data_IF_446293778845
#
_entry.id   IF_446293778845
#
_cell.length_a   1.000
_cell.length_b   1.000
_cell.length_c   1.000
_cell.angle_alpha   90.00
_cell.angle_beta   90.00
_cell.angle_gamma   90.00
#
_symmetry.space_group_name_H-M   'P 1'
#
loop_
_entity.id
_entity.type
_entity.pdbx_description
1 polymer ?
#
# COMPACT_ATOMS: atom_id res chain seq x y z
N UNK A 1 -7.03 20.27 -34.06
CA UNK A 1 -6.99 19.02 -33.10
C UNK A 1 -7.03 18.10 -33.23
N UNK A 2 -6.08 17.12 -33.45
CA UNK A 2 -6.14 15.66 -33.76
C UNK A 2 -7.37 15.10 -32.59
N UNK A 3 -8.36 14.92 -33.08
CA UNK A 3 -9.18 13.80 -32.21
C UNK A 3 -9.01 12.42 -32.07
N UNK A 4 -9.26 12.04 -30.95
CA UNK A 4 -9.13 10.48 -30.31
C UNK A 4 -10.26 9.91 -30.12
N UNK A 5 -10.69 8.54 -29.88
CA UNK A 5 -12.25 8.31 -29.11
C UNK A 5 -11.44 6.84 -28.43
N UNK A 6 -12.46 6.54 -27.47
CA UNK A 6 -12.32 5.48 -26.50
C UNK A 6 -13.79 4.83 -26.44
N UNK A 7 -14.12 3.93 -25.86
CA UNK A 7 -15.07 3.52 -24.96
C UNK A 7 -14.93 3.87 -23.44
N UNK A 8 -13.51 3.77 -22.42
CA UNK A 8 -13.04 4.00 -21.51
C UNK A 8 -11.76 4.60 -21.38
N UNK A 9 -11.65 5.85 -20.79
CA UNK A 9 -10.41 6.77 -20.88
C UNK A 9 -10.32 6.79 -19.00
N UNK A 10 -8.77 6.34 -19.26
CA UNK A 10 -8.20 6.09 -17.88
C UNK A 10 -7.16 6.79 -17.36
N UNK A 11 -7.63 8.08 -16.66
CA UNK A 11 -6.61 8.98 -16.22
C UNK A 11 -5.78 8.68 -15.08
N UNK A 12 -4.31 8.54 -15.32
CA UNK A 12 -3.19 7.69 -14.58
C UNK A 12 -3.00 6.57 -15.05
N UNK A 13 -1.50 6.69 -15.00
CA UNK A 13 -0.96 5.21 -15.74
C UNK A 13 -0.29 4.92 -13.88
N UNK A 14 -0.46 4.86 -12.90
CA UNK A 14 0.26 4.07 -12.05
C UNK A 14 -0.56 2.79 -11.70
N UNK A 15 -0.12 1.99 -10.96
CA UNK A 15 -0.93 0.32 -10.60
C UNK A 15 -1.82 0.53 -10.76
N UNK A 16 -3.06 1.42 -10.06
CA UNK A 16 -4.34 1.34 -10.17
C UNK A 16 -5.25 1.54 -11.59
N UNK A 17 -4.36 2.17 -12.09
CA UNK A 17 -4.63 2.62 -13.74
C UNK A 17 -4.55 1.53 -14.68
N UNK A 18 -2.98 1.19 -14.59
CA UNK A 18 -2.80 -0.01 -15.46
C UNK A 18 -3.51 -1.47 -15.05
N UNK A 19 -3.86 -1.54 -14.04
CA UNK A 19 -4.38 -2.64 -13.45
C UNK A 19 -5.86 -2.69 -13.39
N UNK A 20 -6.49 -1.74 -13.77
CA UNK A 20 -7.95 -1.24 -14.35
C UNK A 20 -8.04 -1.64 -15.81
N UNK A 21 -6.94 -0.89 -16.73
CA UNK A 21 -7.05 -1.03 -18.23
C UNK A 21 -6.31 -2.77 -18.60
N UNK A 22 -5.84 -3.43 -17.56
CA UNK A 22 -5.27 -5.06 -17.68
C UNK A 22 -6.77 -5.71 -17.15
N UNK A 23 -7.81 -5.31 -16.30
CA UNK A 23 -8.71 -6.01 -15.91
C UNK A 23 -10.14 -5.97 -16.75
N UNK A 24 -10.13 -4.46 -16.94
CA UNK A 24 -11.28 -4.14 -18.60
C UNK A 24 -11.02 -5.33 -19.42
N UNK A 25 -9.56 -5.41 -20.13
CA UNK A 25 -9.52 -6.29 -21.07
C UNK A 25 -9.40 -7.99 -20.85
N UNK A 26 -9.20 -8.41 -19.61
CA UNK A 26 -8.84 -9.71 -19.44
C UNK A 26 -10.12 -10.09 -18.77
N UNK A 27 -11.23 -9.74 -18.09
CA UNK A 27 -12.06 -10.47 -17.28
C UNK A 27 -13.73 -9.54 -18.05
N UNK A 28 -13.63 -8.40 -18.61
CA UNK A 28 -15.12 -8.22 -19.76
C UNK A 28 -14.24 -8.14 -21.15
N UNK A 29 -13.64 -8.52 -21.89
CA UNK A 29 -13.42 -7.77 -23.17
C UNK A 29 -13.30 -6.48 -23.54
N UNK A 30 -13.41 -5.35 -22.64
CA UNK A 30 -13.21 -4.00 -22.93
C UNK A 30 -11.71 -3.85 -23.38
N UNK A 31 -11.51 -3.93 -24.65
CA UNK A 31 -10.68 -3.49 -25.46
C UNK A 31 -9.74 -1.96 -26.10
N UNK A 32 -11.33 -1.29 -26.14
CA UNK A 32 -10.96 -0.10 -26.73
C UNK A 32 -10.66 0.85 -25.69
N UNK A 33 -9.63 0.80 -24.71
CA UNK A 33 -9.20 2.26 -23.54
C UNK A 33 -8.15 2.83 -23.86
N UNK A 34 -8.54 3.79 -23.87
CA UNK A 34 -6.97 4.41 -23.61
C UNK A 34 -6.41 5.04 -22.22
N UNK A 35 -5.74 4.66 -22.11
CA UNK A 35 -4.58 5.20 -21.11
C UNK A 35 -4.00 6.24 -20.74
N UNK A 36 -4.26 7.53 -20.24
CA UNK A 36 -3.95 8.59 -20.29
C UNK A 36 -2.52 8.43 -19.09
N UNK A 37 -1.48 9.20 -19.24
CA UNK A 37 -0.63 9.53 -18.51
C UNK A 37 0.30 10.28 -18.54
N UNK A 38 0.60 11.57 -17.96
CA UNK A 38 1.61 12.62 -18.56
C UNK A 38 2.96 12.37 -18.51
N UNK A 39 3.37 11.25 -17.33
CA UNK A 39 5.04 10.91 -17.44
C UNK A 39 5.21 9.39 -17.98
N UNK A 40 5.75 8.53 -17.48
CA UNK A 40 6.20 7.27 -17.40
C UNK A 40 5.17 6.72 -16.81
N UNK A 41 4.50 5.47 -16.82
CA UNK A 41 3.87 4.75 -16.44
C UNK A 41 4.68 4.29 -15.33
N UNK A 42 4.13 4.19 -13.88
CA UNK A 42 4.02 3.51 -12.74
C UNK A 42 5.65 4.84 -11.99
N UNK A 43 5.74 5.93 -12.67
CA UNK A 43 7.04 6.58 -12.29
C UNK A 43 6.77 7.66 -11.66
N UNK A 44 5.37 7.54 -10.92
CA UNK A 44 5.43 8.22 -9.40
C UNK A 44 4.90 7.61 -7.96
N UNK A 45 4.18 7.89 -7.20
CA UNK A 45 3.87 7.28 -6.03
C UNK A 45 3.98 5.50 -6.28
N UNK A 46 3.82 5.14 -7.53
CA UNK A 46 3.71 3.31 -7.54
C UNK A 46 4.98 3.02 -7.28
N UNK A 47 6.15 4.34 -8.05
CA UNK A 47 7.81 3.73 -7.65
C UNK A 47 8.09 3.72 -6.55
N UNK A 48 7.37 4.72 -5.62
CA UNK A 48 7.81 5.18 -4.15
C UNK A 48 7.05 3.71 -3.33
N UNK A 49 6.49 2.69 -3.55
CA UNK A 49 5.92 1.35 -2.64
C UNK A 49 7.16 0.69 -1.85
N UNK A 50 6.12 0.49 -0.73
CA UNK A 50 6.87 -0.46 0.47
C UNK A 50 7.22 -2.12 -0.57
N UNK A 51 6.08 -2.29 -1.50
CA UNK A 51 5.87 -3.49 -2.21
C UNK A 51 5.71 -4.99 -1.32
N UNK A 52 4.94 -4.42 0.00
CA UNK A 52 4.50 -5.09 0.66
C UNK A 52 2.77 -5.35 0.19
N UNK A 53 2.74 -7.03 0.81
CA UNK A 53 1.48 -7.16 0.64
C UNK A 53 0.84 -8.16 1.73
N UNK A 54 -0.60 -8.27 2.29
CA UNK A 54 -1.14 -9.22 3.63
C UNK A 54 -2.64 -9.15 3.43
N UNK A 55 -2.84 -10.11 4.03
CA UNK A 55 -4.71 -10.43 3.63
C UNK A 55 -5.57 -10.26 5.46
N UNK A 56 -4.90 -9.31 6.19
CA UNK A 56 -5.63 -9.53 7.27
C UNK A 56 -5.11 -7.76 7.44
N UNK A 57 -6.71 -7.49 7.82
CA UNK A 57 -6.90 -5.95 8.43
C UNK A 57 -7.96 -6.58 9.31
N UNK A 58 -8.50 -5.24 10.43
CA UNK A 58 -9.09 -5.51 11.29
C UNK A 58 -10.66 -5.21 10.90
N UNK A 59 -11.15 -5.68 9.95
CA UNK A 59 -12.82 -5.67 9.47
C UNK A 59 -13.04 -6.47 8.33
N UNK A 60 -13.75 -7.12 8.41
CA UNK A 60 -14.22 -8.45 7.18
C UNK A 60 -14.08 -7.63 5.67
N UNK A 61 -14.90 -6.94 5.89
CA UNK A 61 -14.59 -6.10 4.01
C UNK A 61 -13.48 -6.09 3.44
N UNK A 62 -12.64 -5.86 4.59
CA UNK A 62 -11.06 -5.37 4.01
C UNK A 62 -10.17 -6.95 3.75
N UNK A 63 -10.71 -8.00 4.79
CA UNK A 63 -10.10 -8.94 4.49
C UNK A 63 -10.73 -9.68 3.26
N UNK A 64 -11.70 -9.59 3.13
CA UNK A 64 -12.27 -9.82 1.80
C UNK A 64 -11.65 -9.18 0.63
N UNK A 65 -11.64 -8.19 0.67
CA UNK A 65 -11.42 -7.41 -0.69
C UNK A 65 -9.49 -7.52 -0.75
N UNK A 66 -8.69 -7.71 0.02
CA UNK A 66 -7.13 -7.98 0.32
C UNK A 66 -6.87 -9.53 0.27
N UNK A 67 -7.62 -10.42 0.33
CA UNK A 67 -7.77 -11.53 0.24
C UNK A 67 -8.02 -11.81 -1.58
N UNK A 68 -8.96 -11.13 -2.01
CA UNK A 68 -9.27 -10.83 -3.46
C UNK A 68 -8.37 -10.71 -4.17
N UNK A 69 -7.48 -9.39 -3.81
CA UNK A 69 -6.50 -8.84 -4.11
C UNK A 69 -5.51 -9.75 -4.41
N UNK A 70 -4.90 -10.42 -3.71
CA UNK A 70 -4.08 -11.81 -3.71
C UNK A 70 -4.23 -12.66 -4.50
N UNK A 71 -5.30 -13.28 -4.46
CA UNK A 71 -6.06 -14.66 -5.62
C UNK A 71 -5.61 -14.02 -6.91
N UNK A 72 -5.87 -12.77 -7.35
CA UNK A 72 -5.50 -12.05 -8.64
C UNK A 72 -4.00 -11.79 -9.07
N UNK A 73 -3.30 -11.72 -7.36
CA UNK A 73 -1.75 -11.27 -7.52
C UNK A 73 -0.96 -12.90 -7.93
N UNK A 74 -1.91 -13.78 -6.94
CA UNK A 74 -1.15 -15.18 -7.01
C UNK A 74 -1.39 -15.73 -8.33
N UNK A 75 -2.88 -15.46 -9.00
CA UNK A 75 -2.77 -15.36 -10.48
C UNK A 75 -1.76 -15.33 -11.54
N UNK A 76 -1.55 -13.99 -11.60
CA UNK A 76 -0.42 -13.73 -12.34
C UNK A 76 1.07 -13.91 -12.43
N UNK A 77 1.15 -14.40 -10.88
CA UNK A 77 2.50 -15.23 -10.50
C UNK A 77 2.78 -16.24 -11.18
N UNK A 78 1.65 -17.37 -10.98
CA UNK A 78 0.99 -18.28 -11.86
C UNK A 78 1.84 -18.30 -12.81
N UNK A 79 0.56 -17.34 -13.83
CA UNK A 79 0.49 -16.91 -15.43
C UNK A 79 2.13 -16.78 -15.59
N UNK A 80 2.48 -15.97 -15.17
CA UNK A 80 4.82 -15.06 -15.32
C UNK A 80 5.64 -15.94 -15.07
N UNK A 81 5.27 -17.26 -14.12
CA UNK A 81 6.39 -18.14 -13.89
C UNK A 81 7.33 -16.85 -12.79
N UNK A 82 6.07 -16.46 -11.75
CA UNK A 82 6.27 -16.10 -10.35
C UNK A 82 7.30 -15.07 -11.20
N UNK A 83 7.10 -13.81 -12.39
CA UNK A 83 7.68 -12.52 -12.61
C UNK A 83 7.73 -11.34 -11.78
N UNK A 84 6.58 -11.50 -10.73
CA UNK A 84 6.31 -10.69 -9.54
C UNK A 84 7.51 -11.03 -8.09
N UNK A 85 8.09 -12.10 -8.34
CA UNK A 85 9.38 -12.11 -7.56
C UNK A 85 8.36 -12.48 -5.98
N UNK A 86 7.46 -12.93 -6.01
CA UNK A 86 6.19 -13.17 -5.18
C UNK A 86 6.74 -14.09 -3.73
N UNK A 87 6.54 -13.59 -2.76
CA UNK A 87 7.31 -14.43 -1.30
C UNK A 87 6.25 -14.43 -0.75
N UNK A 88 6.40 -15.56 0.11
CA UNK A 88 5.16 -15.33 1.56
C UNK A 88 6.04 -15.44 2.84
N UNK A 89 6.68 -14.31 3.02
CA UNK A 89 7.34 -14.71 4.63
C UNK A 89 6.48 -14.01 5.68
N UNK A 90 5.44 -13.16 4.96
CA UNK A 90 4.38 -12.83 6.26
C UNK A 90 4.95 -11.22 6.68
N UNK A 91 3.92 -11.21 7.87
CA UNK A 91 4.17 -9.91 8.60
C UNK A 91 4.53 -9.89 10.00
N UNK A 92 5.39 -9.59 10.60
CA UNK A 92 5.67 -10.16 11.95
C UNK A 92 5.40 -8.11 12.69
N UNK A 93 4.19 -8.45 13.13
CA UNK A 93 4.09 -7.24 14.24
C UNK A 93 4.14 -7.42 15.58
N UNK A 94 5.24 -7.13 15.69
CA UNK A 94 5.95 -7.12 16.99
C UNK A 94 5.83 -6.19 18.46
N UNK A 95 5.54 -6.54 19.45
CA UNK A 95 5.50 -5.84 20.71
C UNK A 95 6.02 -6.17 22.15
N UNK A 96 6.14 -5.36 22.95
CA UNK A 96 6.87 -5.16 24.08
C UNK A 96 5.24 -5.77 25.30
N UNK A 97 4.39 -5.68 25.19
CA UNK A 97 3.08 -5.87 25.62
C UNK A 97 3.00 -7.92 25.91
N UNK A 98 2.55 -8.08 27.01
CA UNK A 98 2.39 -9.68 27.43
C UNK A 98 0.78 -9.60 26.80
N UNK A 99 0.21 -8.56 27.71
CA UNK A 99 -1.31 -8.32 27.27
C UNK A 99 -1.53 -8.06 25.88
N UNK A 100 -2.15 -8.72 24.69
CA UNK A 100 -2.61 -8.73 23.61
C UNK A 100 -4.57 -9.17 23.31
N UNK A 101 -4.53 -9.02 23.85
CA UNK A 101 -6.55 -9.54 24.01
C UNK A 101 -7.03 -8.56 22.92
N UNK A 102 -7.07 -6.88 22.68
CA UNK A 102 -6.96 -6.45 21.98
C UNK A 102 -6.88 -6.49 20.46
N UNK A 103 -5.56 -6.89 20.39
CA UNK A 103 -5.17 -7.52 19.04
C UNK A 103 -5.77 -8.46 18.21
N UNK A 104 -5.92 -9.72 19.41
CA UNK A 104 -6.57 -11.11 18.77
C UNK A 104 -7.91 -10.59 19.17
N UNK A 105 -8.08 -9.98 19.54
CA UNK A 105 -10.16 -9.43 19.00
C UNK A 105 -9.97 -8.80 17.98
N UNK A 106 -9.39 -7.95 17.66
CA UNK A 106 -9.06 -7.37 16.26
C UNK A 106 -8.98 -8.00 14.99
N UNK A 107 -8.09 -9.14 15.11
CA UNK A 107 -7.24 -10.46 14.26
C UNK A 107 -8.87 -11.49 14.30
N UNK A 108 -9.64 -11.58 15.38
CA UNK A 108 -11.42 -12.15 14.83
C UNK A 108 -12.08 -11.35 14.27
N UNK A 109 -12.28 -10.64 15.00
CA UNK A 109 -13.15 -9.41 14.04
C UNK A 109 -13.23 -9.33 11.97
N UNK A 110 -11.93 -8.89 11.67
CA UNK A 110 -11.08 -9.18 10.88
C UNK A 110 -12.05 -10.61 9.69
N UNK A 111 -12.10 -11.54 10.71
CA UNK A 111 -12.14 -12.89 9.87
C UNK A 111 -13.62 -12.93 10.55
N UNK A 112 -14.60 -12.19 10.35
CA UNK A 112 -15.95 -12.26 10.87
C UNK A 112 -16.64 -13.01 11.85
N UNK A 113 -15.35 -13.04 13.07
CA UNK A 113 -15.80 -13.87 13.97
C UNK A 113 -15.91 -15.59 14.01
N UNK A 114 -15.46 -16.05 12.65
CA UNK A 114 -15.78 -17.39 12.23
C UNK A 114 -14.57 -18.30 11.72
N UNK A 115 -13.52 -17.84 12.08
CA UNK A 115 -12.33 -18.47 11.51
C UNK A 115 -11.17 -18.66 12.74
N UNK A 116 -11.44 -19.19 13.84
CA UNK A 116 -10.60 -19.26 14.64
C UNK A 116 -9.73 -20.53 14.26
N UNK A 117 -9.88 -20.84 13.42
CA UNK A 117 -9.07 -21.77 12.98
C UNK A 117 -7.75 -21.40 12.31
N UNK A 118 -7.80 -20.34 11.52
CA UNK A 118 -6.80 -19.16 11.10
C UNK A 118 -5.90 -18.33 12.50
N UNK A 119 -5.91 -18.99 13.67
CA UNK A 119 -5.64 -18.31 14.72
C UNK A 119 -5.04 -19.01 15.37
N UNK A 120 -3.09 -19.18 15.36
CA UNK A 120 -2.64 -20.47 16.16
C UNK A 120 -2.20 -19.83 17.09
N UNK A 121 -2.03 -20.14 18.34
CA UNK A 121 -1.56 -19.89 19.36
C UNK A 121 0.36 -20.49 20.06
N UNK A 122 0.91 -19.99 20.09
CA UNK A 122 2.38 -20.74 20.55
C UNK A 122 3.09 -20.18 21.85
N UNK A 123 2.97 -21.16 22.73
CA UNK A 123 2.92 -21.17 24.08
C UNK A 123 3.74 -21.59 24.55
N UNK A 124 4.87 -22.45 23.93
CA UNK A 124 5.92 -23.02 24.10
C UNK A 124 6.71 -23.40 22.65
N UNK A 125 8.00 -23.48 23.10
CA UNK A 125 8.90 -23.48 21.77
C UNK A 125 9.00 -25.20 21.25
N UNK A 126 9.06 -26.23 21.81
CA UNK A 126 8.70 -27.73 21.38
C UNK A 126 7.41 -27.92 21.38
N UNK A 127 6.92 -28.66 19.76
CA UNK A 127 5.45 -29.37 19.15
C UNK A 127 4.80 -28.05 19.04
N UNK A 128 4.89 -26.29 19.09
CA UNK A 128 4.20 -25.87 18.76
C UNK A 128 3.58 -25.59 17.42
N UNK A 129 4.27 -26.54 16.27
CA UNK A 129 3.26 -26.15 14.86
C UNK A 129 3.86 -24.98 14.45
N UNK A 130 4.52 -24.17 14.60
CA UNK A 130 4.87 -22.78 13.93
C UNK A 130 6.25 -23.47 12.93
N UNK A 131 5.90 -22.83 11.82
CA UNK A 131 6.60 -22.95 10.82
C UNK A 131 7.01 -21.63 10.49
N UNK A 132 8.83 -21.96 10.59
CA UNK A 132 9.28 -20.59 10.08
C UNK A 132 9.52 -20.11 8.70
N UNK A 133 9.77 -18.87 8.64
CA UNK A 133 9.61 -18.05 7.27
C UNK A 133 10.88 -18.44 6.30
N UNK A 134 11.99 -19.67 6.60
CA UNK A 134 12.87 -20.00 5.67
C UNK A 134 13.11 -19.77 4.49
N UNK A 135 12.02 -20.77 4.16
CA UNK A 135 11.24 -20.96 2.50
C UNK A 135 10.15 -20.00 2.30
N UNK A 136 10.19 -18.82 1.79
CA UNK A 136 9.05 -18.19 1.64
C UNK A 136 8.20 -18.56 0.04
N UNK A 137 7.46 -20.30 0.06
CA UNK A 137 6.61 -20.73 -0.94
C UNK A 137 5.80 -20.30 -1.00
N UNK A 138 5.50 -19.04 -1.48
CA UNK A 138 4.03 -18.65 -1.65
C UNK A 138 3.03 -19.49 -1.85
N UNK A 139 2.96 -20.62 -2.48
CA UNK A 139 1.80 -21.67 -2.70
C UNK A 139 1.57 -22.73 -1.94
N UNK A 140 2.56 -22.73 -0.69
CA UNK A 140 2.31 -24.05 0.36
C UNK A 140 2.75 -23.34 2.04
N UNK A 141 2.49 -21.90 1.40
CA UNK A 141 2.85 -21.31 2.94
C UNK A 141 1.27 -21.29 3.17
N UNK A 142 1.26 -21.59 4.73
CA UNK A 142 0.55 -21.21 5.72
C UNK A 142 -0.52 -20.11 5.77
N UNK A 143 -1.60 -19.88 5.92
CA UNK A 143 -2.42 -18.94 5.93
C UNK A 143 -2.82 -18.25 8.00
N UNK A 144 -3.51 -17.34 7.60
CA UNK A 144 -4.14 -17.35 9.10
C UNK A 144 -2.67 -16.19 9.73
N UNK A 145 -3.03 -16.63 11.33
CA UNK A 145 -2.35 -15.38 12.16
C UNK A 145 -1.71 -16.44 13.39
N UNK A 146 -0.18 -16.33 13.32
CA UNK A 146 0.55 -16.56 14.70
C UNK A 146 0.48 -16.30 15.50
N UNK A 147 0.14 -16.34 16.71
CA UNK A 147 0.21 -15.53 18.28
C UNK A 147 1.26 -16.13 19.07
N UNK A 148 2.59 -15.80 18.89
CA UNK A 148 3.80 -15.61 19.77
C UNK A 148 3.89 -15.31 20.69
N UNK A 149 4.07 -16.17 21.83
CA UNK A 149 4.33 -15.25 23.42
C UNK A 149 5.61 -16.34 24.45
N UNK A 150 5.90 -17.27 23.12
CA UNK A 150 7.07 -17.83 23.82
C UNK A 150 8.57 -17.28 23.56
N UNK A 151 9.26 -16.84 24.62
CA UNK A 151 10.13 -15.94 24.08
C UNK A 151 11.30 -16.68 23.51
N UNK A 152 11.86 -18.09 23.41
CA UNK A 152 12.68 -18.92 23.01
C UNK A 152 12.31 -19.14 21.27
N UNK A 153 11.07 -18.91 21.32
CA UNK A 153 10.69 -19.08 19.72
C UNK A 153 10.97 -17.82 19.13
N UNK A 154 9.88 -16.91 19.51
CA UNK A 154 10.36 -15.50 19.45
C UNK A 154 12.05 -15.08 18.86
N UNK A 155 12.86 -15.61 19.36
CA UNK A 155 14.28 -15.75 19.59
C UNK A 155 14.73 -16.32 18.32
N UNK A 156 14.24 -17.33 17.83
CA UNK A 156 14.55 -18.40 16.93
C UNK A 156 13.87 -18.31 15.81
N UNK A 157 12.59 -17.60 15.83
CA UNK A 157 11.77 -16.90 14.39
C UNK A 157 12.42 -15.80 13.91
N UNK A 158 12.90 -14.91 14.78
CA UNK A 158 13.52 -13.47 14.38
C UNK A 158 14.54 -13.39 14.94
N UNK A 159 15.61 -13.47 14.75
CA UNK A 159 16.77 -13.33 15.50
C UNK A 159 17.49 -11.83 15.64
N UNK A 160 17.16 -11.17 15.20
CA UNK A 160 17.04 -9.96 14.59
C UNK A 160 16.61 -8.64 16.13
N UNK A 161 15.48 -9.25 16.59
CA UNK A 161 14.24 -8.21 17.44
C UNK A 161 15.06 -8.40 18.43
N UNK A 162 14.68 -7.28 18.97
CA UNK A 162 14.83 -6.71 20.93
C UNK A 162 14.57 -7.81 21.45
N UNK A 163 15.74 -8.11 22.86
CA UNK A 163 15.29 -9.08 23.97
C UNK A 163 13.85 -9.02 24.49
N UNK A 164 13.49 -7.61 24.36
CA UNK A 164 12.81 -7.40 25.20
C UNK A 164 11.24 -7.43 24.43
N UNK A 165 10.94 -8.06 23.48
CA UNK A 165 9.74 -8.27 22.65
C UNK A 165 9.02 -9.19 23.47
N UNK A 166 7.80 -9.27 23.50
CA UNK A 166 7.07 -10.15 24.58
C UNK A 166 6.19 -11.13 23.79
N UNK A 167 5.44 -10.34 22.43
CA UNK A 167 4.03 -10.82 21.65
C UNK A 167 4.75 -10.62 20.00
N UNK A 168 4.86 -11.16 19.36
CA UNK A 168 4.86 -11.35 17.88
C UNK A 168 3.80 -12.10 17.32
N UNK A 169 2.48 -10.99 16.74
CA UNK A 169 1.60 -11.72 16.11
C UNK A 169 2.18 -11.89 14.34
N UNK A 170 1.86 -12.55 13.42
CA UNK A 170 2.78 -13.40 12.07
C UNK A 170 1.53 -13.17 11.10
N UNK A 171 1.31 -12.55 10.65
CA UNK A 171 0.21 -12.51 9.81
C UNK A 171 1.16 -13.41 8.70
N UNK A 172 -0.01 -14.72 8.27
CA UNK A 172 0.72 -15.92 7.48
C UNK A 172 0.70 -15.41 5.99
N UNK A 173 -0.54 -14.80 5.58
CA UNK A 173 -0.73 -14.76 3.99
C UNK A 173 -0.49 -13.50 3.69
N UNK A 174 0.53 -12.79 3.49
CA UNK A 174 1.19 -11.67 3.68
C UNK A 174 3.33 -11.98 2.85
N UNK A 175 3.49 -10.98 2.47
CA UNK A 175 5.16 -10.88 1.99
C UNK A 175 5.37 -9.59 1.16
N UNK A 176 5.76 -9.85 0.44
CA UNK A 176 6.29 -8.67 -0.63
C UNK A 176 6.46 -8.94 -1.68
N UNK A 177 6.30 -7.90 -2.87
CA UNK A 177 6.42 -8.28 -4.43
C UNK A 177 7.35 -7.69 -5.09
N UNK A 178 7.41 -7.42 -6.26
CA UNK A 178 7.79 -6.51 -7.17
C UNK A 178 6.45 -5.91 -7.63
N UNK A 179 6.26 -4.41 -6.87
CA UNK A 179 4.90 -3.93 -8.01
C UNK A 179 5.28 -3.24 -9.43
N UNK A 180 7.01 -3.44 -9.48
CA UNK A 180 6.85 -2.51 -10.88
C UNK A 180 6.81 -4.05 -11.76
N UNK A 181 7.51 -4.67 -11.42
CA UNK A 181 7.40 -5.99 -12.77
C UNK A 181 5.62 -6.68 -12.60
N UNK A 182 4.82 -5.97 -11.59
CA UNK A 182 3.58 -6.46 -11.72
C UNK A 182 2.90 -5.74 -12.57
N UNK A 183 2.91 -4.19 -12.57
CA UNK A 183 2.35 -3.19 -13.08
C UNK A 183 2.49 -3.10 -15.01
N UNK A 184 4.33 -3.81 -15.23
CA UNK A 184 4.95 -3.77 -16.09
C UNK A 184 3.84 -5.18 -17.02
N UNK A 185 3.77 -6.53 -16.64
CA UNK A 185 3.41 -7.19 -16.74
C UNK A 185 1.85 -6.88 -17.17
N UNK A 186 1.09 -6.42 -16.31
CA UNK A 186 -0.19 -6.35 -16.36
C UNK A 186 -0.02 -5.13 -18.05
N UNK A 187 0.55 -3.81 -18.08
CA UNK A 187 0.61 -3.28 -18.70
C UNK A 187 0.88 -4.10 -20.61
N UNK A 188 2.05 -5.18 -20.53
CA UNK A 188 2.31 -5.60 -21.56
C UNK A 188 1.19 -6.51 -21.88
N UNK A 189 0.03 -7.00 -21.44
CA UNK A 189 -0.67 -7.65 -21.62
C UNK A 189 -2.05 -6.85 -21.95
N UNK A 190 -2.28 -6.20 -21.33
CA UNK A 190 -3.32 -4.61 -22.21
C UNK A 190 -2.52 -3.78 -23.55
N UNK A 191 -1.58 -3.62 -23.64
CA UNK A 191 -1.18 -3.83 -24.85
C UNK A 191 -1.44 -4.64 -26.40
N UNK A 192 -0.78 -5.70 -25.69
CA UNK A 192 -1.14 -6.95 -26.26
C UNK A 192 -2.79 -7.55 -27.20
N UNK A 193 -3.23 -6.72 -26.32
CA UNK A 193 -4.74 -7.18 -27.06
C UNK A 193 -5.41 -5.78 -27.46
N UNK A 194 -4.43 -4.41 -27.71
CA UNK A 194 -4.76 -3.49 -28.59
C UNK A 194 -4.89 -2.13 -27.96
N UNK A 195 -4.97 -2.65 -26.45
CA UNK A 195 -4.81 -1.05 -25.34
C UNK A 195 -4.23 -0.32 -25.96
N UNK A 196 -4.26 1.20 -25.85
CA UNK A 196 -3.60 2.14 -26.50
C UNK A 196 -3.50 2.80 -25.02
N UNK A 197 -2.23 4.07 -25.38
CA UNK A 197 -1.75 4.75 -24.19
C UNK A 197 -2.00 6.74 -25.10
N UNK A 198 -1.89 7.49 -23.78
CA UNK A 198 -1.82 8.73 -24.39
C UNK A 198 -0.59 9.27 -23.83
N UNK A 199 0.55 9.88 -23.98
CA UNK A 199 1.12 10.73 -23.06
C UNK A 199 0.69 11.97 -23.00
N UNK A 200 0.41 12.64 -21.77
CA UNK A 200 0.33 13.66 -21.96
C UNK A 200 -1.03 14.45 -20.36
N UNK A 201 -1.25 15.49 -20.02
CA UNK A 201 -1.88 15.97 -19.01
C UNK A 201 -3.26 16.06 -19.40
N UNK A 202 -4.13 15.63 -18.84
CA UNK A 202 -5.88 16.40 -18.61
C UNK A 202 -5.74 17.55 -18.10
N UNK A 203 -6.14 18.33 -19.21
CA UNK A 203 -6.50 19.43 -18.71
C UNK A 203 -7.50 20.43 -18.23
N UNK A 204 -8.94 19.43 -19.16
CA UNK A 204 -9.99 19.71 -18.88
C UNK A 204 -10.98 18.69 -19.00
N UNK A 205 -12.15 18.50 -18.65
CA UNK A 205 -13.30 17.38 -18.55
C UNK A 205 -14.38 18.18 -18.80
N UNK A 206 -14.74 18.01 -20.22
CA UNK A 206 -16.27 18.25 -20.61
C UNK A 206 -17.11 17.33 -20.02
N UNK A 207 -18.39 17.16 -19.86
CA UNK A 207 -19.29 16.42 -19.43
C UNK A 207 -20.28 16.81 -21.23
N UNK A 208 -20.75 15.82 -22.29
CA UNK A 208 -21.81 16.38 -22.83
C UNK A 208 -22.49 14.39 -23.10
N UNK A 209 -22.57 13.93 -24.31
CA UNK A 209 -23.33 12.92 -24.75
C UNK A 209 -21.39 11.80 -24.73
N UNK A 210 -21.37 11.57 -23.07
CA UNK A 210 -20.21 11.04 -22.38
C UNK A 210 -19.10 12.05 -22.33
N UNK A 211 -17.71 12.25 -22.53
CA UNK A 211 -17.08 12.78 -21.66
C UNK A 211 -15.78 13.24 -23.12
N UNK A 212 -15.52 14.56 -23.09
CA UNK A 212 -14.56 14.98 -23.84
C UNK A 212 -13.62 15.46 -23.03
N UNK A 213 -12.34 14.87 -23.05
CA UNK A 213 -11.05 15.56 -22.41
C UNK A 213 -10.78 16.06 -23.18
N UNK A 214 -9.82 17.56 -22.60
CA UNK A 214 -8.67 18.31 -23.32
C UNK A 214 -7.15 17.80 -22.86
N UNK A 215 -6.35 17.37 -23.60
CA UNK A 215 -5.02 16.79 -23.12
C UNK A 215 -4.07 17.48 -23.93
N UNK A 216 -3.06 18.14 -22.51
CA UNK A 216 -1.91 18.83 -23.39
C UNK A 216 -0.86 17.34 -22.71
N UNK A 217 -0.35 17.60 -24.71
CA UNK A 217 1.09 16.63 -25.10
C UNK A 217 1.87 17.64 -25.27
N UNK A 218 2.65 16.98 -26.05
CA UNK A 218 4.29 17.79 -26.36
C UNK A 218 3.82 18.07 -27.72
N UNK A 219 3.38 18.12 -28.60
CA UNK A 219 2.62 18.02 -29.91
C UNK A 219 1.28 19.25 -29.70
N UNK A 220 0.82 19.30 -28.52
CA UNK A 220 -0.05 20.63 -28.77
C UNK A 220 -1.29 19.88 -27.94
N UNK A 221 -2.78 20.46 -27.53
CA UNK A 221 -3.79 20.12 -26.80
C UNK A 221 -4.30 18.98 -28.01
N UNK A 222 -4.98 17.98 -27.78
CA UNK A 222 -5.23 16.74 -28.31
C UNK A 222 -6.97 16.60 -27.26
N UNK A 223 -7.73 16.24 -28.35
CA UNK A 223 -8.90 16.03 -27.74
C UNK A 223 -9.23 14.21 -28.09
N UNK A 224 -10.26 13.96 -26.80
CA UNK A 224 -10.21 12.50 -26.26
C UNK A 224 -11.59 12.55 -26.13
N UNK A 225 -12.22 11.75 -26.89
CA UNK A 225 -13.93 11.35 -26.96
C UNK A 225 -13.95 10.08 -26.05
N UNK A 226 -14.94 10.08 -24.82
CA UNK A 226 -15.05 8.49 -24.68
C UNK A 226 -16.64 8.78 -23.87
N UNK A 227 -17.03 7.70 -23.61
CA UNK A 227 -18.29 7.31 -22.79
C UNK A 227 -18.38 7.38 -21.57
N UNK A 228 -16.47 6.70 -21.49
CA UNK A 228 -16.57 6.50 -19.47
C UNK A 228 -15.41 7.56 -19.49
N UNK A 229 -14.96 8.05 -18.25
CA UNK A 229 -13.88 8.13 -17.74
C UNK A 229 -13.44 6.58 -16.18
N UNK A 230 -11.98 6.51 -15.75
CA UNK A 230 -12.03 6.08 -14.51
C UNK A 230 -10.87 6.74 -14.73
N UNK A 231 -10.74 7.71 -12.60
CA UNK A 231 -9.99 8.49 -12.55
C UNK A 231 -9.14 7.77 -11.53
N UNK A 232 -8.10 7.45 -12.05
CA UNK A 232 -7.04 6.95 -11.19
C UNK A 232 -5.55 7.64 -10.75
N UNK A 233 -6.06 8.81 -11.01
CA UNK A 233 -4.81 10.10 -11.01
C UNK A 233 -4.04 10.17 -9.43
N UNK A 234 -4.38 8.86 -8.49
CA UNK A 234 -3.74 8.36 -7.34
C UNK A 234 -3.88 10.05 -6.42
N UNK A 235 -2.71 10.85 -6.30
CA UNK A 235 -2.90 11.82 -5.24
C UNK A 235 -3.65 13.72 -6.31
N UNK A 236 -3.76 13.26 -7.01
CA UNK A 236 -4.22 14.25 -8.19
C UNK A 236 -5.56 13.95 -8.34
N UNK A 237 -6.06 12.62 -7.64
CA UNK A 237 -7.85 12.27 -8.25
C UNK A 237 -8.52 13.06 -7.64
N UNK A 238 -8.11 13.98 -6.77
CA UNK A 238 -8.86 15.03 -6.01
C UNK A 238 -9.34 16.58 -7.52
N UNK A 239 -8.11 16.35 -7.93
CA UNK A 239 -8.08 17.84 -8.87
C UNK A 239 -9.10 17.23 -10.60
N UNK A 240 -8.78 16.01 -10.35
CA UNK A 240 -9.55 15.47 -11.98
C UNK A 240 -10.93 15.58 -11.29
N UNK A 241 -11.74 15.09 -10.45
CA UNK A 241 -12.73 15.18 -9.59
C UNK A 241 -13.48 16.23 -10.14
N UNK A 242 -12.87 17.46 -9.76
CA UNK A 242 -13.27 18.94 -10.08
C UNK A 242 -13.44 19.12 -11.10
N UNK A 243 -12.55 18.59 -12.25
CA UNK A 243 -13.13 19.03 -13.38
C UNK A 243 -14.23 18.72 -14.15
N UNK A 244 -15.08 17.36 -13.36
CA UNK A 244 -16.71 17.47 -13.36
C UNK A 244 -17.61 17.69 -12.46
N UNK A 245 -16.92 18.97 -11.68
CA UNK A 245 -17.86 19.29 -10.84
C UNK A 245 -18.08 18.16 -8.94
N UNK A 246 -17.28 17.31 -8.91
CA UNK A 246 -17.29 16.62 -8.04
C UNK A 246 -16.10 16.89 -6.56
N UNK A 247 -16.69 17.09 -5.54
CA UNK A 247 -16.09 16.92 -4.59
C UNK A 247 -15.32 15.81 -3.80
N UNK A 248 -14.13 15.30 -3.59
CA UNK A 248 -13.72 13.66 -3.01
C UNK A 248 -13.39 14.34 -2.04
N UNK A 249 -13.50 13.42 -0.77
CA UNK A 249 -13.80 13.18 0.51
C UNK A 249 -12.17 12.82 0.92
N UNK A 250 -10.97 13.43 0.18
CA UNK A 250 -9.41 12.50 0.62
C UNK A 250 -8.41 13.93 0.10
N UNK A 251 -7.59 13.70 1.04
CA UNK A 251 -6.41 14.41 1.68
C UNK A 251 -5.05 13.92 1.57
N UNK A 252 -4.00 14.28 0.85
CA UNK A 252 -2.93 13.98 0.93
C UNK A 252 -1.43 14.05 2.00
N UNK A 253 -1.23 12.59 2.20
CA UNK A 253 -0.02 13.06 3.34
C UNK A 253 1.04 12.58 2.76
N UNK A 254 2.63 12.96 2.85
CA UNK A 254 4.05 12.74 2.09
C UNK A 254 4.67 11.74 3.36
N UNK A 255 4.88 10.69 2.43
CA UNK A 255 5.22 9.64 3.43
C UNK A 255 7.01 8.86 3.08
N UNK A 256 8.09 8.92 3.92
CA UNK A 256 9.78 8.83 3.38
C UNK A 256 9.88 7.22 3.62
N UNK A 257 10.78 7.02 3.12
CA UNK A 257 11.43 5.69 3.40
C UNK A 257 12.71 5.99 3.00
N UNK A 258 13.55 5.14 3.56
CA UNK A 258 15.20 4.90 3.17
C UNK A 258 15.28 3.69 2.30
N UNK A 259 16.13 2.91 1.50
CA UNK A 259 16.79 1.90 1.31
C UNK A 259 18.31 1.80 0.95
N UNK A 260 18.77 0.70 1.94
CA UNK A 260 20.41 0.80 1.45
C UNK A 260 21.06 -0.68 1.56
N UNK A 261 22.15 -0.84 1.13
CA UNK A 261 22.72 -2.32 1.21
C UNK A 261 23.24 -2.63 2.63
N UNK A 262 22.76 -3.77 2.67
CA UNK A 262 23.15 -4.15 4.38
C UNK A 262 24.64 -4.76 4.09
N UNK A 263 25.48 -4.13 4.20
CA UNK A 263 27.20 -4.51 4.04
C UNK A 263 27.29 -5.33 5.39
N UNK A 264 27.14 -4.94 6.28
CA UNK A 264 27.35 -5.25 7.81
C UNK A 264 26.77 -6.93 8.04
N UNK A 265 25.22 -7.11 7.21
CA UNK A 265 24.62 -8.19 7.12
C UNK A 265 23.89 -8.56 8.42
N UNK A 266 23.21 -7.04 9.25
CA UNK A 266 23.03 -7.28 10.39
C UNK A 266 21.62 -7.45 10.22
N UNK A 267 20.35 -7.87 9.43
CA UNK A 267 19.11 -8.55 9.08
C UNK A 267 19.29 -9.35 8.15
N UNK A 268 18.78 -10.66 9.17
CA UNK A 268 18.68 -11.76 8.30
C UNK A 268 17.80 -11.86 6.99
N UNK A 269 17.90 -12.85 6.23
CA UNK A 269 17.32 -12.18 4.67
C UNK A 269 15.79 -12.82 4.97
N UNK A 270 15.51 -13.49 5.68
CA UNK A 270 14.80 -14.76 6.13
C UNK A 270 13.32 -13.63 6.67
N UNK A 271 13.61 -12.59 7.40
CA UNK A 271 13.13 -11.88 8.08
C UNK A 271 11.97 -11.72 7.15
N UNK A 272 10.40 -11.27 7.67
CA UNK A 272 9.61 -11.14 7.45
C UNK A 272 9.05 -9.62 7.35
N UNK A 273 8.70 -8.56 6.45
CA UNK A 273 8.14 -7.56 6.70
C UNK A 273 7.89 -7.17 8.43
N UNK A 274 8.67 -6.42 9.14
CA UNK A 274 8.27 -6.66 10.59
C UNK A 274 8.11 -4.73 10.68
N UNK A 275 7.25 -4.61 11.97
CA UNK A 275 6.62 -3.64 12.30
C UNK A 275 6.58 -3.60 13.88
N UNK A 276 7.35 -2.08 14.25
CA UNK A 276 7.22 -1.89 15.57
C UNK A 276 6.08 -1.58 16.19
N UNK A 277 4.83 -2.15 16.84
CA UNK A 277 3.51 -1.53 17.41
C UNK A 277 3.91 -0.46 18.08
N UNK A 278 4.80 -0.78 18.96
CA UNK A 278 4.65 0.19 19.95
C UNK A 278 5.04 1.18 19.97
N UNK A 279 4.76 2.57 20.44
CA UNK A 279 5.14 3.95 20.85
C UNK A 279 6.58 4.30 21.10
N UNK A 280 7.41 5.01 20.83
CA UNK A 280 8.99 4.96 21.29
C UNK A 280 9.16 6.52 21.27
N UNK A 281 10.51 6.54 22.36
CA UNK A 281 11.25 7.74 22.11
C UNK A 281 12.27 7.26 21.68
N UNK A 282 12.99 8.10 20.31
CA UNK A 282 13.87 7.91 19.51
C UNK A 282 15.45 7.85 20.26
N UNK A 283 16.33 6.72 20.19
CA UNK A 283 17.77 6.39 21.08
C UNK A 283 18.60 7.72 20.97
N UNK A 284 18.35 8.70 20.95
CA UNK A 284 19.52 9.85 21.06
C UNK A 284 20.23 10.00 22.18
N UNK A 285 21.37 10.00 21.86
CA UNK A 285 22.76 10.44 23.03
C UNK A 285 21.84 11.85 23.85
N UNK A 286 22.72 11.98 25.25
CA UNK A 286 22.58 13.02 26.12
C UNK A 286 22.65 14.41 25.73
N UNK A 287 23.64 14.31 24.72
CA UNK A 287 24.12 15.74 24.18
C UNK A 287 23.13 15.57 23.21
N UNK A 288 22.79 14.59 21.89
CA UNK A 288 22.14 14.95 21.22
C UNK A 288 19.87 15.16 21.82
N UNK A 289 20.12 14.90 22.46
CA UNK A 289 18.78 15.37 23.11
C UNK A 289 18.92 16.81 23.78
N UNK A 290 19.90 17.54 24.33
CA UNK A 290 20.28 18.64 25.04
C UNK A 290 19.87 19.37 23.65
N UNK A 291 20.56 19.39 22.61
CA UNK A 291 21.04 20.06 21.42
C UNK A 291 19.61 20.39 20.82
N UNK A 292 18.94 18.59 20.76
CA UNK A 292 17.63 19.19 19.44
C UNK A 292 16.10 19.71 20.62
N UNK A 293 16.67 19.35 21.63
CA UNK A 293 15.70 20.22 22.82
C UNK A 293 15.62 21.71 22.62
N UNK A 294 16.93 22.43 22.40
CA UNK A 294 16.81 23.75 22.33
C UNK A 294 16.38 24.54 21.06
N UNK A 295 16.25 23.54 20.19
CA UNK A 295 15.42 24.25 18.70
C UNK A 295 14.27 23.75 18.43
N UNK A 296 13.37 24.77 18.53
CA UNK A 296 11.95 24.66 18.35
C UNK A 296 11.82 23.95 16.91
N UNK A 297 12.32 23.76 16.19
CA UNK A 297 12.42 23.01 14.71
C UNK A 297 12.29 21.61 15.07
N UNK A 298 13.57 21.29 16.01
CA UNK A 298 13.96 19.80 16.28
C UNK A 298 13.44 19.32 17.61
N UNK A 299 12.98 20.10 18.14
CA UNK A 299 12.30 19.19 19.90
C UNK A 299 11.69 18.59 19.67
N UNK A 300 10.77 18.16 18.93
CA UNK A 300 9.55 17.17 18.71
C UNK A 300 10.20 15.78 18.50
N UNK A 301 11.84 15.84 17.81
CA UNK A 301 12.23 15.01 17.83
C UNK A 301 12.66 13.94 19.52
N UNK A 302 12.31 14.77 20.47
CA UNK A 302 12.71 14.30 21.75
C UNK A 302 11.55 14.03 22.38
N UNK A 303 10.27 14.08 21.76
CA UNK A 303 9.15 13.78 21.96
C UNK A 303 8.87 12.05 21.68
N UNK A 304 7.42 11.41 22.30
CA UNK A 304 6.85 10.29 22.25
C UNK A 304 6.58 9.89 20.79
N UNK A 305 7.18 9.20 19.81
CA UNK A 305 6.53 8.91 18.41
C UNK A 305 5.71 7.67 18.29
N UNK A 306 5.00 7.74 17.31
CA UNK A 306 3.89 6.65 17.01
C UNK A 306 4.23 5.35 16.92
N UNK A 307 3.76 4.36 16.71
CA UNK A 307 4.45 3.28 16.48
C UNK A 307 4.95 3.26 14.47
N UNK A 308 4.23 1.58 14.30
CA UNK A 308 4.40 1.31 13.15
C UNK A 308 5.36 1.29 12.08
N UNK A 309 6.76 1.62 12.77
CA UNK A 309 7.68 1.84 12.27
C UNK A 309 8.40 0.54 11.66
N UNK A 310 8.84 0.30 10.18
CA UNK A 310 8.79 -0.99 9.83
C UNK A 310 10.60 -1.03 8.62
N UNK A 311 10.87 -2.71 9.24
CA UNK A 311 11.75 -3.17 8.03
C UNK A 311 11.64 -4.14 7.46
N UNK A 312 12.20 -4.42 6.39
CA UNK A 312 12.51 -5.67 5.80
C UNK A 312 13.60 -5.45 4.74
N UNK A 313 14.26 -7.09 4.31
CA UNK A 313 15.06 -7.22 3.52
C UNK A 313 14.24 -6.97 2.26
N UNK A 314 15.25 -6.49 1.13
CA UNK A 314 14.33 -6.26 -0.22
C UNK A 314 15.90 -7.06 -1.53
N UNK A 315 15.11 -7.12 -2.42
CA UNK A 315 16.20 -7.80 -3.60
C UNK A 315 16.38 -9.25 -3.78
N UNK A 316 14.69 -9.73 -3.01
CA UNK A 316 14.89 -11.45 -3.09
C UNK A 316 15.65 -12.09 -2.08
N UNK A 317 15.41 -12.93 -2.10
CA UNK A 317 16.42 -14.23 -1.73
C UNK A 317 18.01 -13.61 -1.67
N UNK A 318 18.62 -13.49 -2.74
CA UNK A 318 20.15 -12.95 -2.94
C UNK A 318 20.38 -11.85 -3.19
N UNK A 319 19.20 -10.72 -2.36
CA UNK A 319 19.33 -9.31 -2.51
C UNK A 319 20.26 -9.36 -1.27
N UNK A 320 21.05 -8.02 -1.15
CA UNK A 320 21.55 -7.32 -0.13
C UNK A 320 21.04 -6.25 0.68
N UNK A 321 19.89 -5.60 0.12
CA UNK A 321 19.38 -4.46 0.61
C UNK A 321 18.55 -4.71 1.92
N UNK A 322 18.35 -3.50 2.46
CA UNK A 322 16.60 -3.05 3.28
C UNK A 322 16.27 -2.12 2.73
N UNK A 323 15.09 -2.04 3.36
CA UNK A 323 13.87 -1.06 3.81
C UNK A 323 13.69 -0.53 4.83
N UNK A 324 13.26 0.73 5.21
CA UNK A 324 13.10 1.15 6.52
C UNK A 324 12.34 2.30 6.13
N UNK A 325 11.23 2.42 6.80
CA UNK A 325 9.95 3.35 6.62
C UNK A 325 8.90 3.72 7.99
N UNK A 326 8.43 4.76 8.38
CA UNK A 326 7.83 5.40 9.29
C UNK A 326 7.18 6.35 8.77
N UNK A 327 5.89 5.90 8.42
CA UNK A 327 4.47 6.46 7.97
C UNK A 327 4.23 7.85 9.24
N UNK A 328 4.86 8.36 9.60
CA UNK A 328 4.53 9.25 11.18
C UNK A 328 3.72 10.28 10.63
N UNK A 329 4.06 10.73 9.53
CA UNK A 329 3.55 12.57 9.15
C UNK A 329 2.21 12.32 8.38
N UNK A 330 1.31 12.84 9.36
CA UNK A 330 0.08 13.00 9.36
C UNK A 330 -0.27 14.28 8.66
N UNK A 331 0.10 15.28 8.15
CA UNK A 331 0.15 16.79 8.04
C UNK A 331 -0.54 16.55 6.80
N UNK A 332 -1.37 17.05 6.35
CA UNK A 332 -2.30 17.11 5.09
C UNK A 332 -1.83 17.60 4.21
N UNK A 333 -0.91 17.85 2.98
CA UNK A 333 -0.59 18.50 2.04
C UNK A 333 -0.76 18.67 0.35
N UNK A 334 -0.87 19.45 -0.51
CA UNK A 334 -1.32 19.75 -1.91
C UNK A 334 -0.16 18.81 -2.07
N UNK A 335 -0.38 17.50 -3.08
CA UNK A 335 0.52 16.74 -3.59
C UNK A 335 1.36 17.57 -5.30
N UNK A 336 2.23 17.70 -5.06
CA UNK A 336 3.19 18.50 -6.06
C UNK A 336 4.06 16.67 -6.79
N UNK A 337 4.83 17.47 -8.22
CA UNK A 337 5.62 16.47 -8.82
C UNK A 337 7.21 16.27 -7.94
N UNK A 338 7.58 17.17 -7.70
CA UNK A 338 8.61 17.25 -6.98
C UNK A 338 8.66 17.78 -5.50
N UNK A 339 8.23 16.71 -4.29
CA UNK A 339 8.23 16.77 -3.18
C UNK A 339 9.37 17.10 -2.27
N UNK A 340 9.38 17.46 -1.09
CA UNK A 340 10.81 17.85 -0.41
C UNK A 340 11.09 16.69 0.15
N UNK A 341 12.35 16.10 0.37
CA UNK A 341 12.65 15.22 1.55
C UNK A 341 12.94 15.87 2.55
N UNK A 342 13.10 15.31 3.93
CA UNK A 342 13.20 15.78 5.08
C UNK A 342 14.78 15.60 5.05
N UNK A 343 15.88 15.97 5.06
CA UNK A 343 17.49 15.82 5.43
C UNK A 343 17.51 14.69 6.81
N UNK A 344 16.79 15.05 7.59
CA UNK A 344 16.66 14.71 8.98
C UNK A 344 15.99 13.33 8.99
N UNK A 345 15.19 12.83 8.08
CA UNK A 345 14.36 11.49 8.16
C UNK A 345 15.52 9.88 7.92
N UNK A 346 16.77 10.04 7.10
CA UNK A 346 17.85 8.43 7.04
C UNK A 346 17.93 8.68 8.89
N UNK A 347 18.32 9.62 8.97
CA UNK A 347 18.49 8.94 10.83
C UNK A 347 17.90 8.97 12.18
N UNK A 348 16.55 9.32 11.79
CA UNK A 348 15.13 9.08 12.32
C UNK A 348 14.64 8.20 12.12
N UNK A 349 14.56 7.58 11.05
CA UNK A 349 14.01 6.11 10.29
C UNK A 349 15.00 5.07 11.21
N UNK A 350 16.65 5.30 10.79
CA UNK A 350 17.12 4.15 11.12
C UNK A 350 17.23 3.99 12.83
N UNK A 351 17.41 5.12 13.89
CA UNK A 351 17.53 5.30 15.35
C UNK A 351 16.31 4.21 15.62
N UNK A 352 14.62 4.91 14.63
CA UNK A 352 13.03 4.32 15.23
C UNK A 352 13.38 2.27 14.84
N UNK A 353 14.25 2.83 14.12
CA UNK A 353 14.03 0.59 13.68
C UNK A 353 15.17 0.10 14.39
N UNK A 354 16.09 0.56 15.01
CA UNK A 354 17.30 -0.08 15.76
C UNK A 354 16.14 -0.38 17.15
N UNK A 355 15.41 0.39 17.54
CA UNK A 355 14.56 -0.30 18.73
C UNK A 355 14.18 -1.62 18.36
N UNK A 356 13.33 -2.28 17.67
CA UNK A 356 12.96 -3.25 17.23
C UNK A 356 14.44 -4.37 16.86
N UNK A 357 15.33 -3.97 15.55
CA UNK A 357 16.17 -4.47 15.50
C UNK A 357 17.96 -4.32 15.98
N UNK A 358 18.26 -3.86 17.06
CA UNK A 358 19.15 -3.46 17.34
C UNK A 358 20.44 -3.48 17.31
N UNK A 359 20.81 -4.46 16.01
CA UNK A 359 21.95 -4.57 15.09
C UNK A 359 22.16 -3.33 14.06
N UNK A 360 21.10 -2.80 13.85
CA UNK A 360 21.30 -1.51 12.84
C UNK A 360 21.64 -0.10 13.39
N UNK A 361 22.05 -0.29 14.70
CA UNK A 361 22.68 0.13 15.60
C UNK A 361 24.31 0.62 14.87
N UNK A 362 24.83 -0.38 14.20
CA UNK A 362 25.70 -0.10 13.43
C UNK A 362 25.88 0.72 12.21
N UNK A 363 25.10 0.99 11.54
CA UNK A 363 24.90 2.09 11.38
C UNK A 363 24.76 3.39 11.11
N UNK A 364 25.02 3.72 12.51
CA UNK A 364 24.28 5.40 12.80
C UNK A 364 25.67 6.09 12.67
N UNK A 365 25.16 7.08 12.52
CA UNK A 365 26.33 8.34 11.57
C UNK A 365 27.29 8.18 10.46
N UNK A 366 27.12 6.57 9.87
CA UNK A 366 27.76 6.16 8.58
C UNK A 366 27.03 5.23 7.43
N UNK A 367 25.56 5.32 7.78
CA UNK A 367 24.81 4.79 6.71
C UNK A 367 25.29 5.13 4.98
N UNK A 368 25.42 3.67 4.30
CA UNK A 368 26.20 3.62 2.82
C UNK A 368 25.65 5.03 1.87
N UNK A 369 26.95 4.77 1.08
CA UNK A 369 26.33 6.33 0.24
C UNK A 369 25.81 6.15 -0.67
N UNK A 370 25.56 4.40 -1.23
CA UNK A 370 24.59 4.28 -1.95
C UNK A 370 23.15 3.89 -1.19
N UNK A 371 22.92 4.70 -0.25
CA UNK A 371 21.59 5.16 0.09
C UNK A 371 20.78 5.84 -0.33
N UNK A 372 19.58 5.55 -0.78
CA UNK A 372 18.10 6.24 -1.56
C UNK A 372 17.49 6.86 -0.46
N UNK A 373 17.10 7.93 -0.42
CA UNK A 373 16.22 8.34 0.09
C UNK A 373 15.07 9.16 -0.47
N UNK A 374 13.56 8.37 -0.12
CA UNK A 374 13.03 8.54 -1.33
C UNK A 374 11.27 8.67 -0.25
N UNK A 375 10.17 9.16 -0.95
CA UNK A 375 9.12 9.16 -0.55
C UNK A 375 7.71 9.18 -1.80
N UNK A 376 6.48 8.96 -1.17
CA UNK A 376 5.31 9.05 -1.97
C UNK A 376 4.21 9.49 -1.24
N UNK A 377 3.05 9.86 -2.04
CA UNK A 377 2.26 10.48 -1.44
C UNK A 377 1.39 9.76 -1.01
N UNK A 378 0.47 9.54 0.39
CA UNK A 378 -0.09 8.82 0.76
C UNK A 378 -1.41 9.66 0.54
N UNK A 379 -2.78 8.86 -0.64
CA UNK A 379 -3.72 9.41 -0.92
C UNK A 379 -5.42 8.86 0.23
N UNK A 380 -5.80 9.80 1.24
CA UNK A 380 -6.48 8.80 1.86
C UNK A 380 -7.96 9.69 2.64
N UNK A 381 -9.05 8.44 2.52
CA UNK A 381 -9.94 9.29 3.16
C UNK A 381 -9.64 9.67 5.20
N UNK A 382 -10.89 10.30 5.48
CA UNK A 382 -10.27 10.04 7.24
C UNK A 382 -10.54 9.00 7.98
N UNK A 383 -11.67 8.10 7.12
CA UNK A 383 -11.41 6.68 8.17
C UNK A 383 -10.66 5.38 7.88
N UNK A 384 -9.51 6.18 6.22
CA UNK A 384 -8.65 5.09 5.85
C UNK A 384 -8.74 4.00 4.83
N UNK A 385 -9.62 4.49 4.47
CA UNK A 385 -10.54 3.31 3.43
C UNK A 385 -10.56 4.21 2.19
N UNK A 386 -10.16 3.02 0.83
CA UNK A 386 -10.31 3.15 -0.58
C UNK A 386 -11.71 3.66 -1.09
N UNK A 387 -11.53 4.86 -2.14
CA UNK A 387 -12.77 5.11 -2.62
C UNK A 387 -12.71 4.69 -4.03
N UNK A 388 -13.64 3.42 -4.69
CA UNK A 388 -13.98 2.53 -5.68
C UNK A 388 -15.24 2.71 -5.92
N UNK A 389 -15.60 3.03 -7.29
CA UNK A 389 -16.71 2.82 -7.84
C UNK A 389 -17.11 3.86 -8.20
N UNK A 390 -18.57 4.26 -8.53
CA UNK A 390 -19.32 5.51 -9.43
C UNK A 390 -18.78 6.88 -8.86
N UNK A 391 -18.25 7.86 -9.49
CA UNK A 391 -18.58 9.04 -9.25
C UNK A 391 -19.92 9.56 -8.88
N UNK A 392 -19.81 10.67 -8.06
CA UNK A 392 -20.81 11.01 -7.81
C UNK A 392 -22.22 10.41 -6.54
N UNK A 393 -22.89 11.50 -5.99
CA UNK A 393 -23.36 10.69 -4.95
C UNK A 393 -24.71 9.50 -5.98
N UNK A 394 -24.68 8.61 -5.50
CA UNK A 394 -25.76 7.49 -6.16
C UNK A 394 -25.54 7.40 -7.58
N UNK A 395 -24.18 7.61 -7.77
CA UNK A 395 -23.50 7.93 -9.52
C UNK A 395 -24.29 8.71 -10.13
N UNK A 396 -24.35 9.93 -9.58
CA UNK A 396 -24.98 11.27 -10.39
C UNK A 396 -24.09 11.43 -12.04
N UNK A 397 -22.69 10.97 -11.40
CA UNK A 397 -21.70 10.90 -12.89
C UNK A 397 -21.84 10.49 -13.91
N UNK A 398 -22.97 10.00 -14.55
CA UNK A 398 -23.23 8.81 -15.40
C UNK A 398 -21.56 8.97 -16.04
N UNK A 399 -21.41 7.52 -16.45
CA UNK A 399 -20.24 7.11 -17.17
C UNK A 399 -18.72 7.31 -16.02
N UNK A 400 -18.84 8.31 -15.01
CA UNK A 400 -17.58 8.69 -14.32
C UNK A 400 -17.34 7.08 -13.30
N UNK A 401 -16.27 7.18 -13.29
CA UNK A 401 -15.56 6.04 -11.90
C UNK A 401 -14.25 6.20 -11.48
N UNK A 402 -14.08 6.29 -10.15
CA UNK A 402 -12.89 6.12 -9.86
C UNK A 402 -12.01 5.01 -9.25
N UNK A 403 -10.84 5.05 -9.17
CA UNK A 403 -10.58 4.62 -7.80
C UNK A 403 -9.35 5.21 -7.53
N UNK A 404 -9.14 5.45 -5.83
CA UNK A 404 -8.52 6.28 -5.62
C UNK A 404 -8.59 5.73 -3.78
N UNK A 405 -7.43 7.08 -3.20
CA UNK A 405 -7.41 6.62 -1.45
C UNK A 405 -6.95 5.29 -1.29
N UNK A 406 -5.91 4.80 -2.26
CA UNK A 406 -5.23 3.27 -1.70
C UNK A 406 -4.40 3.67 -0.77
N UNK A 407 -4.26 4.63 0.60
CA UNK A 407 -2.96 4.75 1.60
C UNK A 407 -1.54 4.85 0.83
N UNK A 408 -1.33 4.25 2.55
CA UNK A 408 0.32 3.23 1.87
C UNK A 408 -0.06 2.00 1.61
N UNK A 409 -1.05 1.45 1.06
CA UNK A 409 -1.19 0.34 0.92
C UNK A 409 -1.48 -0.38 -0.91
N UNK A 410 -1.22 0.79 -1.71
CA UNK A 410 -1.89 0.82 -2.87
C UNK A 410 -1.49 -0.41 -3.80
N UNK A 411 0.09 -0.78 -3.52
CA UNK A 411 0.44 -2.21 -4.71
C UNK A 411 -0.10 -3.17 -4.10
N UNK A 412 -0.80 -3.44 -2.68
CA UNK A 412 -1.18 -4.78 -2.56
C UNK A 412 -2.86 -4.53 -2.77
N UNK A 413 -3.26 -3.61 -2.78
CA UNK A 413 -4.75 -3.36 -3.10
C UNK A 413 -5.49 -3.05 -4.56
N UNK A 414 -4.13 -3.02 -5.23
CA UNK A 414 -4.08 -2.37 -7.13
C UNK A 414 -4.94 -3.35 -7.33
N UNK A 415 -4.97 -4.93 -7.83
CA UNK A 415 -5.34 -5.81 -8.30
C UNK A 415 -7.15 -5.98 -8.11
N UNK A 416 -7.54 -5.89 -6.80
CA UNK A 416 -9.05 -6.00 -6.35
C UNK A 416 -9.43 -4.28 -6.59
N UNK A 417 -8.87 -3.68 -6.13
CA UNK A 417 -9.68 -2.25 -6.90
C UNK A 417 -9.60 -2.21 -8.07
N UNK A 418 -8.90 -2.53 -8.92
CA UNK A 418 -8.88 -2.17 -10.28
C UNK A 418 -10.04 -3.09 -10.88
N UNK A 419 -10.51 -4.79 -10.17
CA UNK A 419 -11.12 -5.58 -10.95
C UNK A 419 -12.31 -5.12 -10.48
N UNK A 420 -13.07 -4.70 -9.24
CA UNK A 420 -13.94 -3.81 -8.57
C UNK A 420 -14.32 -2.86 -9.53
N UNK A 421 -13.43 -2.09 -10.02
CA UNK A 421 -13.70 -0.78 -10.94
C UNK A 421 -13.90 -1.07 -12.24
N UNK A 422 -13.54 -2.13 -12.31
CA UNK A 422 -13.48 -2.65 -13.82
C UNK A 422 -15.24 -3.58 -14.09
N UNK A 423 -15.87 -4.17 -12.85
CA UNK A 423 -16.99 -4.75 -12.75
C UNK A 423 -17.89 -3.60 -12.99
N UNK A 424 -17.47 -2.09 -12.33
CA UNK A 424 -18.35 -1.36 -12.61
C UNK A 424 -18.97 -0.55 -13.10
N UNK A 425 -17.73 -0.24 -14.18
CA UNK A 425 -17.66 -0.12 -15.77
C UNK A 425 -18.09 -0.84 -16.24
N UNK A 426 -17.95 -2.25 -16.51
CA UNK A 426 -18.56 -3.05 -17.20
C UNK A 426 -20.17 -3.78 -16.65
N UNK A 427 -20.84 -2.98 -15.93
CA UNK A 427 -22.35 -3.35 -15.31
C UNK A 427 -22.23 -4.62 -14.54
N UNK A 428 -21.08 -5.41 -14.16
CA UNK A 428 -21.34 -6.80 -13.64
C UNK A 428 -21.87 -6.65 -12.58
N UNK A 429 -21.60 -8.09 -11.89
CA UNK A 429 -21.95 -8.45 -10.68
C UNK A 429 -20.58 -8.36 -10.27
N UNK A 430 -20.93 -7.33 -8.71
CA UNK A 430 -19.94 -6.65 -7.84
C UNK A 430 -20.39 -7.64 -6.73
N UNK A 431 -18.91 -7.85 -6.03
CA UNK A 431 -19.01 -8.53 -4.58
C UNK A 431 -19.43 -7.60 -3.58
N UNK A 432 -20.03 -8.40 -2.23
CA UNK A 432 -20.77 -7.94 -1.25
C UNK A 432 -19.59 -6.80 -0.99
N UNK A 433 -18.54 -6.53 -0.21
CA UNK A 433 -17.88 -5.26 -0.27
C UNK A 433 -17.87 -4.20 -0.78
N UNK A 434 -18.33 -4.63 -1.89
CA UNK A 434 -18.40 -3.24 -3.22
C UNK A 434 -18.75 -1.66 -2.44
N UNK A 435 -19.86 -1.80 -2.09
CA UNK A 435 -20.92 -0.55 -1.34
C UNK A 435 -20.03 -0.08 -0.39
N UNK A 436 -18.90 -0.78 0.61
CA UNK A 436 -18.34 -0.33 1.57
C UNK A 436 -17.27 0.90 1.20
N UNK A 437 -16.97 0.42 -0.41
CA UNK A 437 -15.73 1.50 -0.97
C UNK A 437 -16.07 2.29 -1.94
N UNK A 438 -17.33 2.65 -2.14
CA UNK A 438 -18.27 3.66 -2.86
C UNK A 438 -18.28 4.85 -1.94
N UNK A 439 -18.38 6.03 -2.53
CA UNK A 439 -19.15 7.12 -2.24
C UNK A 439 -20.38 7.13 -1.84
N UNK A 440 -21.01 6.26 -1.83
CA UNK A 440 -22.26 5.91 -0.88
C UNK A 440 -22.22 5.43 0.45
N UNK A 441 -21.06 4.87 0.77
CA UNK A 441 -20.96 4.70 2.29
C UNK A 441 -20.60 6.12 2.92
N UNK A 442 -20.76 7.20 2.40
CA UNK A 442 -20.75 8.66 3.18
C UNK A 442 -22.49 8.80 3.64
N UNK A 443 -23.10 8.02 3.23
CA UNK A 443 -24.83 8.04 3.36
C UNK A 443 -25.33 6.72 4.34
N UNK A 444 -24.09 6.29 5.17
CA UNK A 444 -24.51 5.09 6.10
C UNK A 444 -24.05 5.47 7.08
N UNK A 445 -24.58 6.51 7.99
CA UNK A 445 -23.89 7.05 9.00
C UNK A 445 -23.15 5.69 10.37
N UNK A 446 -24.19 4.57 10.49
CA UNK A 446 -23.87 3.33 11.31
C UNK A 446 -22.47 2.41 10.49
N UNK A 447 -22.26 2.31 8.93
CA UNK A 447 -20.88 2.11 8.77
C UNK A 447 -19.95 3.13 8.56
N UNK A 448 -20.00 4.18 8.59
CA UNK A 448 -18.96 5.65 8.98
C UNK A 448 -18.65 5.78 10.32
N UNK A 449 -19.57 5.77 11.07
CA UNK A 449 -19.16 5.80 12.55
C UNK A 449 -18.25 4.49 13.07
N UNK A 450 -18.59 3.24 12.63
CA UNK A 450 -17.98 1.94 12.68
C UNK A 450 -16.12 2.03 12.02
N UNK A 451 -16.39 2.57 10.86
CA UNK A 451 -14.73 2.62 10.31
C UNK A 451 -13.84 4.09 10.74
N UNK A 452 -14.66 4.62 11.58
CA UNK A 452 -13.90 5.55 12.09
C UNK A 452 -13.22 5.28 13.33
N UNK A 453 -14.13 4.63 14.09
CA UNK A 453 -13.65 3.95 15.39
C UNK A 453 -12.85 2.38 15.16
N UNK A 454 -13.06 1.74 14.05
CA UNK A 454 -11.97 0.69 13.92
C UNK A 454 -10.98 0.90 13.80
N UNK A 455 -9.81 0.14 14.63
CA UNK A 455 -8.03 0.73 14.05
C UNK A 455 -8.04 0.12 12.83
N UNK A 456 -7.32 1.33 12.18
CA UNK A 456 -7.03 1.90 11.11
C UNK A 456 -5.85 0.56 10.37
N UNK A 457 -5.32 0.02 10.81
CA UNK A 457 -4.81 -1.28 10.57
C UNK A 457 -3.49 -0.43 10.78
N UNK A 458 -2.15 -1.26 11.11
CA UNK A 458 -1.20 -0.67 11.48
C UNK A 458 -0.17 -0.55 10.10
N UNK A 459 -0.81 0.84 9.21
CA UNK A 459 0.12 1.28 8.51
C UNK A 459 -0.57 2.84 8.71
#
# INVERSE_FOLDING_TARGET
MTQHSAEVAIIGAGVAGIATAYYLAEHHNITNVLLIEQGQPMAFTSAQSGENYRNWWPHPSMVDFTNHSIDLMEKIARDSDNRLHMNRRGYALATRRTQVDDLIDQVRYGYDNKRDDLIRFHSSAEGSGYQFAEKPDWEIAPDGVDVIQNQELIRKAFPSFSGDIQTVLHIRRGGDISGQQMGMYMLENYRSKGGRRLTGMVRQINQQDGYVLEIETSEGLVQVKTEKIVNAAGPFAAKVAEMIGEALPVYNTFQQKIAFEDVERVIPRELPFSIDLDEQLIDWSDDEKEWLASDDEYKWLTEQMPGAIHCRPDGGDNGTWLKLGWAFNETPQDATWEPQLNDQFPEIVLRGAARLNPSLKAYYGKLPRSMTHYGGWYTMTEENWPLIGPMGKNGAQKGAFMITALSGFGTMAACASADLVAKWVADDLKPKYANDFSLDRYQNTTLLAELKEASKGVL
#
